data_IF_054854998136
#
_entry.id   IF_054854998136
#
_cell.length_a   1.000
_cell.length_b   1.000
_cell.length_c   1.000
_cell.angle_alpha   90.00
_cell.angle_beta   90.00
_cell.angle_gamma   90.00
#
_symmetry.space_group_name_H-M   'P 1'
#
loop_
_entity.id
_entity.type
_entity.pdbx_description
1 polymer ?
2 polymer ?
3 polymer ?
4 non-polymer ?
5 non-polymer ?
6 water ?
#
# COMPACT_ATOMS: atom_id res chain seq x y z
N UNK A 64 -9.75 4.17 25.94
CA UNK A 64 -9.58 3.99 24.50
C UNK A 64 -8.20 3.41 24.10
N UNK A 65 -7.19 3.52 25.00
CA UNK A 65 -5.83 3.01 24.78
C UNK A 65 -5.84 1.49 24.55
N UNK A 66 -5.08 1.07 23.55
CA UNK A 66 -4.96 -0.32 23.13
C UNK A 66 -6.18 -0.88 22.42
N UNK A 67 -7.06 0.01 21.89
CA UNK A 67 -8.29 -0.39 21.18
C UNK A 67 -8.26 -0.10 19.69
N UNK A 68 -9.13 -0.81 18.95
CA UNK A 68 -9.28 -0.68 17.52
C UNK A 68 -10.55 0.10 17.18
N UNK A 69 -10.36 1.28 16.57
CA UNK A 69 -11.44 2.12 16.10
C UNK A 69 -11.49 2.00 14.59
N UNK A 70 -12.59 1.40 14.08
CA UNK A 70 -12.82 1.23 12.65
C UNK A 70 -13.64 2.42 12.17
N UNK A 71 -13.11 3.17 11.20
CA UNK A 71 -13.80 4.35 10.67
C UNK A 71 -14.41 4.03 9.32
N UNK A 72 -15.76 4.11 9.24
CA UNK A 72 -16.54 3.86 8.03
C UNK A 72 -17.31 5.13 7.65
N UNK A 73 -17.94 5.09 6.46
CA UNK A 73 -18.74 6.20 5.92
C UNK A 73 -18.01 7.09 4.94
N UNK A 74 -18.22 8.41 5.07
CA UNK A 74 -17.56 9.43 4.24
C UNK A 74 -16.17 9.75 4.85
N UNK A 75 -15.19 8.90 4.51
CA UNK A 75 -13.80 8.94 4.97
C UNK A 75 -12.80 9.36 3.88
N UNK A 76 -13.32 9.89 2.77
CA UNK A 76 -12.55 10.36 1.63
C UNK A 76 -11.82 9.27 0.86
N UNK A 77 -11.15 9.67 -0.24
CA UNK A 77 -10.40 8.74 -1.09
C UNK A 77 -9.12 9.38 -1.63
N UNK A 78 -8.07 8.57 -1.74
CA UNK A 78 -6.76 8.97 -2.24
C UNK A 78 -6.05 9.98 -1.38
N UNK A 79 -5.55 11.08 -2.01
CA UNK A 79 -4.86 12.18 -1.34
C UNK A 79 -5.86 13.17 -0.69
N UNK A 80 -7.17 12.89 -0.78
CA UNK A 80 -8.21 13.72 -0.13
C UNK A 80 -8.98 12.92 0.88
N UNK A 81 -8.35 11.88 1.36
CA UNK A 81 -8.98 11.07 2.35
C UNK A 81 -8.90 11.88 3.65
N UNK A 82 -9.80 11.58 4.58
CA UNK A 82 -9.91 12.19 5.90
C UNK A 82 -8.58 12.11 6.67
N UNK A 83 -7.90 10.94 6.64
CA UNK A 83 -6.63 10.73 7.34
C UNK A 83 -5.47 11.51 6.74
N UNK A 84 -5.42 11.68 5.38
CA UNK A 84 -4.39 12.47 4.67
C UNK A 84 -4.48 13.92 5.11
N UNK A 85 -5.71 14.43 5.16
CA UNK A 85 -6.00 15.76 5.66
C UNK A 85 -5.47 15.95 7.06
N UNK A 86 -5.92 15.11 7.96
CA UNK A 86 -5.48 15.21 9.33
C UNK A 86 -3.99 15.19 9.38
N UNK A 87 -3.38 14.17 8.82
CA UNK A 87 -1.94 14.05 8.90
C UNK A 87 -1.29 15.27 8.26
N UNK A 88 -1.97 15.80 7.28
CA UNK A 88 -1.65 17.05 6.60
C UNK A 88 -1.64 18.19 7.61
N UNK A 89 -2.80 18.46 8.22
CA UNK A 89 -2.91 19.52 9.19
C UNK A 89 -1.90 19.33 10.31
N UNK A 90 -1.42 18.12 10.51
CA UNK A 90 -0.46 17.90 11.58
C UNK A 90 0.97 18.05 11.12
N UNK A 91 1.17 18.31 9.83
CA UNK A 91 2.53 18.37 9.32
C UNK A 91 3.45 19.24 10.15
N UNK A 92 4.63 18.70 10.46
CA UNK A 92 5.68 19.32 11.29
C UNK A 92 6.22 20.60 10.68
N UNK A 100 1.13 15.05 21.89
CA UNK A 100 2.38 15.17 21.13
C UNK A 100 3.22 13.88 21.16
N UNK A 101 2.55 12.73 21.26
CA UNK A 101 3.15 11.41 21.24
C UNK A 101 3.47 10.96 19.83
N UNK A 102 4.17 9.81 19.69
CA UNK A 102 4.55 9.25 18.39
C UNK A 102 3.35 8.64 17.63
N UNK A 103 3.28 8.89 16.30
CA UNK A 103 2.24 8.39 15.38
C UNK A 103 2.87 7.66 14.19
N UNK A 104 2.32 6.48 13.84
CA UNK A 104 2.71 5.68 12.68
C UNK A 104 1.53 5.66 11.72
N UNK A 105 1.71 6.29 10.55
CA UNK A 105 0.67 6.38 9.53
C UNK A 105 0.90 5.43 8.35
N UNK A 106 -0.14 4.66 7.98
CA UNK A 106 -0.10 3.77 6.83
C UNK A 106 -0.95 4.33 5.69
N UNK A 107 -0.30 4.71 4.57
CA UNK A 107 -1.06 5.30 3.47
C UNK A 107 -1.85 4.26 2.66
N UNK A 108 -2.79 4.75 1.83
CA UNK A 108 -3.64 3.96 0.95
C UNK A 108 -2.81 3.38 -0.20
N UNK A 109 -1.82 4.17 -0.67
CA UNK A 109 -0.90 3.86 -1.76
C UNK A 109 0.48 3.58 -1.18
N UNK A 110 1.03 2.45 -1.59
CA UNK A 110 2.29 1.86 -1.16
C UNK A 110 3.47 2.34 -1.96
N UNK A 111 4.57 2.59 -1.25
CA UNK A 111 5.82 3.03 -1.84
C UNK A 111 6.99 2.25 -1.24
N UNK A 112 8.09 2.23 -1.99
CA UNK A 112 9.35 1.68 -1.56
C UNK A 112 10.42 2.70 -1.95
N UNK A 113 11.59 2.57 -1.38
CA UNK A 113 12.73 3.37 -1.76
C UNK A 113 13.84 2.36 -2.12
N UNK A 114 14.73 2.64 -3.12
CA UNK A 114 15.79 1.67 -3.44
C UNK A 114 16.61 1.27 -2.22
N UNK A 115 16.81 -0.03 -2.08
CA UNK A 115 17.52 -0.65 -0.97
C UNK A 115 16.92 -2.00 -0.69
N UNK A 116 17.37 -2.65 0.39
CA UNK A 116 16.95 -4.00 0.77
C UNK A 116 15.52 -4.04 1.29
N UNK A 117 14.90 -5.23 1.28
CA UNK A 117 13.56 -5.48 1.80
C UNK A 117 13.55 -5.13 3.31
N UNK A 118 14.60 -5.56 4.06
CA UNK A 118 14.80 -5.31 5.50
C UNK A 118 14.74 -3.79 5.77
N UNK A 119 15.55 -3.02 5.09
CA UNK A 119 15.56 -1.57 5.23
C UNK A 119 14.26 -0.90 4.93
N UNK A 120 13.58 -1.34 3.89
CA UNK A 120 12.24 -0.85 3.50
C UNK A 120 11.18 -1.06 4.58
N UNK A 121 11.47 -1.86 5.62
CA UNK A 121 10.54 -2.14 6.73
C UNK A 121 11.03 -1.47 8.02
N UNK A 122 12.36 -1.56 8.30
CA UNK A 122 12.97 -1.13 9.57
C UNK A 122 13.71 0.22 9.55
N UNK A 123 13.93 0.87 8.38
CA UNK A 123 14.68 2.15 8.30
C UNK A 123 14.13 3.22 9.25
N UNK A 124 15.03 3.86 9.99
CA UNK A 124 14.69 4.94 10.92
C UNK A 124 14.28 4.52 12.33
N UNK A 125 13.88 3.24 12.49
CA UNK A 125 13.45 2.65 13.77
C UNK A 125 14.57 1.73 14.28
N UNK A 126 14.71 1.59 15.63
CA UNK A 126 15.71 0.70 16.24
C UNK A 126 15.36 -0.75 15.91
N UNK A 127 16.40 -1.59 15.69
CA UNK A 127 16.23 -2.98 15.31
C UNK A 127 15.93 -3.94 16.48
N UNK A 128 14.86 -4.76 16.31
CA UNK A 128 14.48 -5.85 17.22
C UNK A 128 14.23 -7.07 16.35
N UNK A 129 15.06 -8.11 16.53
CA UNK A 129 15.01 -9.39 15.83
C UNK A 129 13.60 -10.02 15.93
N UNK A 130 13.06 -10.11 17.18
CA UNK A 130 11.74 -10.68 17.46
C UNK A 130 10.61 -9.88 16.84
N UNK A 131 10.66 -8.54 16.93
CA UNK A 131 9.61 -7.70 16.35
C UNK A 131 9.61 -7.74 14.83
N UNK A 132 10.79 -7.64 14.20
CA UNK A 132 10.98 -7.69 12.74
C UNK A 132 10.37 -8.94 12.13
N UNK A 133 10.81 -10.12 12.61
CA UNK A 133 10.38 -11.44 12.15
C UNK A 133 8.89 -11.71 12.35
N UNK A 134 8.30 -11.21 13.46
CA UNK A 134 6.87 -11.34 13.79
C UNK A 134 6.01 -10.50 12.83
N UNK A 135 6.48 -9.26 12.50
CA UNK A 135 5.85 -8.30 11.58
C UNK A 135 5.77 -8.91 10.17
N UNK A 136 6.88 -9.54 9.70
CA UNK A 136 7.01 -10.26 8.42
C UNK A 136 6.01 -11.43 8.36
N UNK A 137 5.89 -12.22 9.45
CA UNK A 137 4.97 -13.36 9.58
C UNK A 137 3.52 -12.90 9.47
N UNK A 138 3.14 -11.90 10.29
CA UNK A 138 1.80 -11.32 10.38
C UNK A 138 1.36 -10.60 9.12
N UNK A 139 2.30 -9.97 8.40
CA UNK A 139 2.04 -9.24 7.16
C UNK A 139 2.11 -10.13 5.91
N UNK A 140 2.28 -11.47 6.09
CA UNK A 140 2.32 -12.50 5.03
C UNK A 140 3.48 -12.28 4.02
N UNK A 141 4.67 -11.96 4.55
CA UNK A 141 5.87 -11.71 3.76
C UNK A 141 6.90 -12.82 3.89
N UNK A 142 6.67 -13.76 4.82
CA UNK A 142 7.56 -14.87 5.09
C UNK A 142 7.83 -15.77 3.88
N UNK A 143 6.76 -16.13 3.13
CA UNK A 143 6.86 -16.96 1.94
C UNK A 143 7.46 -16.20 0.76
N UNK A 144 7.06 -14.91 0.57
CA UNK A 144 7.58 -14.05 -0.51
C UNK A 144 9.10 -13.92 -0.42
N UNK A 145 9.59 -13.42 0.72
CA UNK A 145 11.00 -13.19 1.05
C UNK A 145 11.85 -14.48 0.90
N UNK A 146 11.40 -15.61 1.49
CA UNK A 146 12.08 -16.91 1.43
C UNK A 146 12.43 -17.38 0.01
N UNK A 147 11.51 -17.13 -0.95
CA UNK A 147 11.65 -17.47 -2.35
C UNK A 147 12.78 -16.71 -3.05
N UNK A 148 12.96 -15.41 -2.74
CA UNK A 148 14.02 -14.57 -3.31
C UNK A 148 15.40 -15.12 -2.94
N UNK A 149 16.36 -15.21 -3.91
CA UNK A 149 17.67 -15.81 -3.59
C UNK A 149 18.45 -15.12 -2.47
N UNK A 150 18.35 -13.78 -2.39
CA UNK A 150 19.01 -12.90 -1.41
C UNK A 150 18.16 -12.72 -0.13
N UNK A 151 16.93 -13.21 -0.21
CA UNK A 151 15.94 -13.10 0.84
C UNK A 151 15.58 -11.66 1.14
N UNK A 152 15.67 -11.28 2.40
CA UNK A 152 15.34 -9.91 2.82
C UNK A 152 16.45 -8.90 2.52
N UNK A 153 17.60 -9.39 1.99
CA UNK A 153 18.74 -8.57 1.58
C UNK A 153 18.65 -8.24 0.09
N UNK A 154 17.52 -8.63 -0.53
CA UNK A 154 17.16 -8.39 -1.92
C UNK A 154 16.95 -6.88 -2.10
N UNK A 155 17.68 -6.28 -3.05
CA UNK A 155 17.58 -4.85 -3.36
C UNK A 155 16.38 -4.59 -4.27
N UNK A 156 15.60 -3.56 -3.92
CA UNK A 156 14.37 -3.18 -4.60
C UNK A 156 14.49 -1.96 -5.50
N UNK A 157 13.62 -1.91 -6.51
CA UNK A 157 13.55 -0.79 -7.44
C UNK A 157 13.87 -1.08 -8.89
N UNK A 158 14.27 -0.02 -9.61
CA UNK A 158 14.64 -0.06 -11.02
C UNK A 158 15.96 -0.82 -11.25
N UNK A 159 16.89 -0.68 -10.30
CA UNK A 159 18.18 -1.36 -10.35
C UNK A 159 18.17 -2.74 -9.72
N UNK A 160 17.10 -3.10 -9.01
CA UNK A 160 16.93 -4.39 -8.38
C UNK A 160 15.71 -5.17 -8.82
N UNK A 161 14.98 -5.74 -7.85
CA UNK A 161 13.74 -6.52 -8.05
C UNK A 161 12.55 -5.54 -8.08
N UNK A 162 11.55 -5.81 -8.94
CA UNK A 162 10.33 -5.03 -9.02
C UNK A 162 9.22 -5.88 -8.34
N UNK A 163 8.59 -5.34 -7.28
CA UNK A 163 7.53 -6.03 -6.51
C UNK A 163 6.15 -5.81 -7.12
N UNK A 164 5.20 -6.72 -6.83
CA UNK A 164 3.81 -6.59 -7.25
C UNK A 164 3.11 -5.61 -6.29
N UNK A 165 1.96 -5.09 -6.70
CA UNK A 165 1.15 -4.17 -5.89
C UNK A 165 0.82 -4.71 -4.52
N UNK A 166 0.50 -6.01 -4.48
CA UNK A 166 0.19 -6.77 -3.27
C UNK A 166 1.37 -6.88 -2.33
N UNK A 167 2.57 -7.20 -2.86
CA UNK A 167 3.81 -7.31 -2.07
C UNK A 167 4.23 -5.96 -1.48
N UNK A 168 4.14 -4.90 -2.31
CA UNK A 168 4.48 -3.53 -1.93
C UNK A 168 3.49 -2.97 -0.91
N UNK A 169 2.19 -3.41 -0.99
CA UNK A 169 1.13 -3.05 -0.04
C UNK A 169 1.45 -3.61 1.33
N UNK A 170 2.02 -4.84 1.35
CA UNK A 170 2.45 -5.59 2.53
C UNK A 170 3.72 -5.00 3.14
N UNK A 171 4.68 -4.52 2.29
CA UNK A 171 5.93 -3.87 2.72
C UNK A 171 5.58 -2.53 3.38
N UNK A 172 4.58 -1.83 2.83
CA UNK A 172 4.09 -0.54 3.33
C UNK A 172 3.46 -0.70 4.70
N UNK A 173 2.62 -1.75 4.90
CA UNK A 173 1.96 -2.03 6.18
C UNK A 173 2.94 -2.44 7.26
N UNK A 174 3.92 -3.31 6.92
CA UNK A 174 4.97 -3.80 7.80
C UNK A 174 5.82 -2.64 8.35
N UNK A 175 6.13 -1.66 7.48
CA UNK A 175 6.88 -0.45 7.79
C UNK A 175 6.14 0.41 8.85
N UNK A 176 4.79 0.46 8.76
CA UNK A 176 3.96 1.20 9.71
C UNK A 176 3.79 0.44 11.01
N UNK A 177 3.55 -0.87 10.92
CA UNK A 177 3.34 -1.77 12.05
C UNK A 177 4.64 -1.94 12.86
N UNK A 178 5.80 -2.05 12.20
CA UNK A 178 7.10 -2.21 12.85
C UNK A 178 7.52 -1.02 13.74
N UNK A 179 7.17 0.21 13.36
CA UNK A 179 7.51 1.44 14.08
C UNK A 179 6.79 1.49 15.44
N UNK A 180 7.52 1.73 16.51
CA UNK A 180 6.88 1.81 17.80
C UNK A 180 6.31 3.19 17.99
N UNK A 181 5.00 3.25 18.06
CA UNK A 181 4.21 4.46 18.18
C UNK A 181 3.05 4.29 19.16
N UNK A 182 2.53 5.42 19.68
CA UNK A 182 1.41 5.42 20.63
C UNK A 182 0.03 5.37 19.94
N UNK A 183 -0.01 5.66 18.62
CA UNK A 183 -1.22 5.66 17.79
C UNK A 183 -0.87 5.26 16.37
N UNK A 184 -1.65 4.31 15.80
CA UNK A 184 -1.48 3.80 14.44
C UNK A 184 -2.68 4.19 13.59
N UNK A 185 -2.45 4.98 12.54
CA UNK A 185 -3.50 5.45 11.64
C UNK A 185 -3.37 4.75 10.29
N UNK A 186 -4.16 3.69 10.10
CA UNK A 186 -4.14 2.87 8.90
C UNK A 186 -5.27 3.28 7.94
N UNK A 187 -4.91 4.03 6.89
CA UNK A 187 -5.84 4.54 5.89
C UNK A 187 -6.01 3.54 4.75
N UNK A 188 -7.06 2.70 4.83
CA UNK A 188 -7.42 1.65 3.86
C UNK A 188 -6.16 0.92 3.30
N UNK A 189 -5.34 0.25 4.16
CA UNK A 189 -4.10 -0.36 3.63
C UNK A 189 -4.28 -1.74 2.95
N UNK A 190 -5.53 -2.26 2.90
CA UNK A 190 -5.83 -3.55 2.26
C UNK A 190 -6.59 -3.40 0.94
N UNK A 191 -6.72 -2.16 0.47
CA UNK A 191 -7.47 -1.81 -0.74
C UNK A 191 -7.07 -2.55 -2.00
N UNK A 192 -5.76 -2.82 -2.18
CA UNK A 192 -5.19 -3.47 -3.37
C UNK A 192 -4.78 -4.94 -3.12
N UNK A 193 -5.25 -5.51 -2.00
CA UNK A 193 -5.02 -6.90 -1.62
C UNK A 193 -6.28 -7.71 -1.91
N UNK A 194 -6.10 -9.00 -2.24
CA UNK A 194 -7.23 -9.88 -2.53
C UNK A 194 -8.01 -10.24 -1.25
N UNK A 195 -9.25 -10.74 -1.42
CA UNK A 195 -10.16 -11.12 -0.34
C UNK A 195 -9.51 -12.10 0.67
N UNK A 196 -8.64 -13.00 0.16
CA UNK A 196 -7.93 -14.03 0.93
C UNK A 196 -6.76 -13.45 1.70
N UNK A 197 -5.91 -12.64 1.04
CA UNK A 197 -4.73 -11.99 1.65
C UNK A 197 -5.18 -11.02 2.74
N UNK A 198 -6.21 -10.20 2.44
CA UNK A 198 -6.79 -9.21 3.36
C UNK A 198 -7.38 -9.85 4.62
N UNK A 199 -8.15 -10.95 4.46
CA UNK A 199 -8.79 -11.66 5.57
C UNK A 199 -7.74 -12.15 6.59
N UNK A 200 -6.63 -12.71 6.09
CA UNK A 200 -5.51 -13.23 6.89
C UNK A 200 -4.72 -12.10 7.57
N UNK A 201 -4.31 -11.06 6.80
CA UNK A 201 -3.53 -9.92 7.33
C UNK A 201 -4.33 -9.12 8.36
N UNK A 202 -5.61 -8.79 8.07
CA UNK A 202 -6.45 -8.06 9.03
C UNK A 202 -6.46 -8.77 10.39
N UNK A 203 -6.68 -10.09 10.36
CA UNK A 203 -6.79 -11.01 11.49
C UNK A 203 -5.48 -11.24 12.25
N UNK A 204 -4.40 -11.60 11.54
CA UNK A 204 -3.12 -11.89 12.18
C UNK A 204 -2.27 -10.64 12.51
N UNK A 205 -2.47 -9.53 11.78
CA UNK A 205 -1.70 -8.31 11.98
C UNK A 205 -2.43 -7.28 12.87
N UNK A 206 -3.59 -6.72 12.43
CA UNK A 206 -4.30 -5.70 13.21
C UNK A 206 -5.04 -6.32 14.42
N UNK A 207 -5.63 -7.52 14.28
CA UNK A 207 -6.33 -8.17 15.37
C UNK A 207 -5.39 -8.81 16.38
N UNK A 208 -4.49 -9.73 15.96
CA UNK A 208 -3.63 -10.46 16.89
C UNK A 208 -2.32 -9.75 17.26
N UNK A 209 -1.49 -9.39 16.25
CA UNK A 209 -0.19 -8.73 16.46
C UNK A 209 -0.28 -7.34 17.12
N UNK A 210 -1.19 -6.47 16.62
CA UNK A 210 -1.34 -5.10 17.14
C UNK A 210 -2.40 -4.97 18.24
N UNK A 211 -2.85 -6.09 18.81
CA UNK A 211 -3.88 -6.19 19.85
C UNK A 211 -3.69 -5.33 21.09
N UNK A 212 -2.48 -4.82 21.34
CA UNK A 212 -2.25 -3.97 22.52
C UNK A 212 -1.85 -2.54 22.15
N UNK A 213 -2.15 -2.15 20.90
CA UNK A 213 -1.85 -0.83 20.33
C UNK A 213 -3.11 -0.08 20.03
N UNK A 214 -3.08 1.26 20.16
CA UNK A 214 -4.22 2.11 19.82
C UNK A 214 -4.21 2.22 18.30
N UNK A 215 -5.15 1.49 17.66
CA UNK A 215 -5.30 1.42 16.22
C UNK A 215 -6.51 2.20 15.73
N UNK A 216 -6.34 2.96 14.65
CA UNK A 216 -7.42 3.69 13.97
C UNK A 216 -7.33 3.22 12.51
N UNK A 217 -8.27 2.36 12.12
CA UNK A 217 -8.30 1.73 10.81
C UNK A 217 -9.48 2.25 9.97
N UNK A 218 -9.17 3.00 8.89
CA UNK A 218 -10.21 3.49 7.98
C UNK A 218 -10.54 2.31 7.07
N UNK A 219 -11.81 1.96 7.02
CA UNK A 219 -12.23 0.85 6.24
C UNK A 219 -13.57 1.09 5.61
N UNK A 220 -14.09 0.07 4.96
CA UNK A 220 -15.39 0.12 4.36
C UNK A 220 -15.95 -1.27 4.29
N UNK A 221 -15.44 -2.15 5.15
CA UNK A 221 -15.86 -3.54 5.15
C UNK A 221 -16.58 -3.89 6.44
N UNK A 222 -17.81 -4.32 6.29
CA UNK A 222 -18.69 -4.66 7.43
C UNK A 222 -18.03 -5.65 8.41
N UNK A 223 -17.17 -6.55 7.90
CA UNK A 223 -16.42 -7.55 8.68
C UNK A 223 -15.38 -6.90 9.61
N UNK A 224 -14.90 -5.70 9.25
CA UNK A 224 -13.91 -4.95 10.03
C UNK A 224 -14.58 -4.14 11.13
N UNK A 225 -15.87 -3.79 10.94
CA UNK A 225 -16.68 -3.06 11.92
C UNK A 225 -17.14 -4.03 13.00
N UNK A 226 -17.41 -5.31 12.62
CA UNK A 226 -17.84 -6.39 13.52
C UNK A 226 -16.75 -6.74 14.53
N UNK A 227 -15.47 -6.75 14.09
CA UNK A 227 -14.32 -7.11 14.92
C UNK A 227 -13.67 -5.96 15.71
N UNK A 228 -14.04 -4.69 15.45
CA UNK A 228 -13.46 -3.53 16.16
C UNK A 228 -14.11 -3.29 17.52
N UNK A 229 -13.31 -2.81 18.50
CA UNK A 229 -13.78 -2.49 19.86
C UNK A 229 -14.83 -1.38 19.80
N UNK A 230 -14.48 -0.28 19.12
CA UNK A 230 -15.37 0.84 18.86
C UNK A 230 -15.38 1.14 17.36
N UNK A 231 -16.50 1.65 16.85
CA UNK A 231 -16.69 1.99 15.43
C UNK A 231 -17.17 3.43 15.30
N UNK A 232 -16.89 4.05 14.15
CA UNK A 232 -17.26 5.42 13.87
C UNK A 232 -17.76 5.57 12.43
N UNK A 233 -19.02 5.95 12.27
CA UNK A 233 -19.55 6.13 10.96
C UNK A 233 -19.71 7.60 10.69
N UNK A 234 -19.02 8.06 9.66
CA UNK A 234 -19.02 9.44 9.27
C UNK A 234 -20.01 9.71 8.15
N UNK A 235 -20.67 10.87 8.23
CA UNK A 235 -21.57 11.37 7.21
C UNK A 235 -20.86 12.57 6.54
N UNK A 236 -21.29 12.95 5.31
CA UNK A 236 -20.75 14.11 4.57
C UNK A 236 -20.89 15.37 5.43
N UNK A 237 -22.05 15.49 6.09
CA UNK A 237 -22.34 16.58 7.03
C UNK A 237 -21.68 16.38 8.38
N UNK A 238 -22.16 17.10 9.42
CA UNK A 238 -21.63 17.03 10.80
C UNK A 238 -21.97 15.71 11.50
N UNK A 239 -23.04 15.04 11.02
CA UNK A 239 -23.62 13.77 11.48
C UNK A 239 -22.62 12.62 11.53
N UNK A 240 -22.78 11.75 12.55
CA UNK A 240 -21.94 10.58 12.80
C UNK A 240 -22.50 9.70 13.92
N UNK A 241 -22.13 8.41 13.87
CA UNK A 241 -22.46 7.42 14.88
C UNK A 241 -21.14 7.00 15.52
N UNK A 242 -21.08 7.01 16.86
CA UNK A 242 -19.92 6.52 17.58
C UNK A 242 -20.37 5.47 18.60
N UNK A 243 -20.01 4.22 18.36
CA UNK A 243 -20.37 3.13 19.27
C UNK A 243 -19.79 1.79 18.89
N UNK A 244 -20.51 0.71 19.19
CA UNK A 244 -20.07 -0.64 18.83
C UNK A 244 -20.92 -1.12 17.66
N UNK A 245 -20.49 -2.21 16.99
CA UNK A 245 -21.25 -2.77 15.86
C UNK A 245 -22.64 -3.26 16.30
N UNK A 246 -22.73 -3.89 17.49
CA UNK A 246 -23.99 -4.39 18.06
C UNK A 246 -24.94 -3.24 18.41
N UNK A 247 -24.41 -2.15 19.02
CA UNK A 247 -25.16 -0.96 19.39
C UNK A 247 -25.71 -0.21 18.17
N UNK A 248 -25.07 -0.40 17.00
CA UNK A 248 -25.49 0.16 15.71
C UNK A 248 -26.61 -0.68 15.11
N UNK A 249 -26.54 -2.02 15.27
CA UNK A 249 -27.55 -2.97 14.78
C UNK A 249 -28.90 -2.75 15.46
N UNK A 250 -28.89 -2.37 16.76
CA UNK A 250 -30.07 -2.12 17.61
C UNK A 250 -30.69 -0.74 17.38
N UNK A 251 -30.01 0.08 16.57
CA UNK A 251 -30.40 1.42 16.20
C UNK A 251 -31.19 1.30 14.90
N UNK A 252 -32.52 1.47 15.00
CA UNK A 252 -33.43 1.39 13.83
C UNK A 252 -33.31 -0.01 13.08
N UNK A 253 -33.51 -1.12 13.77
CA UNK A 253 -33.38 -2.40 13.08
C UNK A 253 -34.59 -2.73 12.22
N UNK B 1 5.95 12.21 -16.99
CA UNK B 1 6.94 11.64 -16.07
C UNK B 1 7.45 12.67 -15.03
N UNK B 2 8.38 12.26 -14.16
CA UNK B 2 8.92 13.10 -13.09
C UNK B 2 10.40 13.38 -13.28
N UNK B 3 10.78 14.67 -13.17
CA UNK B 3 12.16 15.15 -13.28
C UNK B 3 12.55 15.72 -11.93
N UNK B 4 13.76 15.38 -11.45
CA UNK B 4 14.25 15.83 -10.14
C UNK B 4 15.61 16.51 -10.29
N UNK B 5 15.71 17.76 -9.85
CA UNK B 5 16.96 18.51 -9.92
C UNK B 5 17.38 18.93 -8.52
N UNK B 6 18.58 18.51 -8.09
CA UNK B 6 19.12 18.85 -6.77
C UNK B 6 20.00 20.09 -6.83
N UNK B 7 19.87 20.93 -5.82
CA UNK B 7 20.64 22.15 -5.65
C UNK B 7 21.01 22.30 -4.17
N UNK B 8 21.95 23.19 -3.87
CA UNK B 8 22.36 23.46 -2.50
C UNK B 8 23.63 22.81 -1.97
N UNK B 9 24.36 22.09 -2.83
CA UNK B 9 25.61 21.45 -2.43
C UNK B 9 26.72 22.47 -2.27
N UNK B 10 27.81 22.07 -1.60
CA UNK B 10 28.93 22.98 -1.41
C UNK B 10 30.00 22.59 -0.42
N UNK B 11 31.02 23.45 -0.33
CA UNK B 11 32.15 23.29 0.57
C UNK B 11 31.89 24.06 1.86
N UNK B 12 31.83 23.32 2.97
CA UNK B 12 31.60 23.82 4.33
C UNK B 12 32.70 23.31 5.25
N UNK B 13 32.84 23.95 6.42
CA UNK B 13 33.79 23.55 7.46
C UNK B 13 32.98 22.73 8.48
N UNK B 14 33.65 21.84 9.24
CA UNK B 14 33.01 21.00 10.25
C UNK B 14 32.28 21.82 11.32
N UNK B 15 31.01 21.48 11.54
CA UNK B 15 30.14 22.17 12.47
C UNK B 15 29.13 23.06 11.76
N UNK B 16 29.41 23.34 10.48
CA UNK B 16 28.59 24.16 9.61
C UNK B 16 27.33 23.48 9.11
N UNK B 17 26.54 24.22 8.32
CA UNK B 17 25.28 23.75 7.77
C UNK B 17 25.11 23.99 6.27
N UNK B 18 24.18 23.25 5.65
CA UNK B 18 23.80 23.34 4.24
C UNK B 18 22.34 22.93 4.12
N UNK B 19 21.59 23.63 3.25
CA UNK B 19 20.19 23.31 3.00
C UNK B 19 20.09 22.89 1.55
N UNK B 20 19.91 21.58 1.35
CA UNK B 20 19.82 20.94 0.06
C UNK B 20 18.38 20.98 -0.42
N UNK B 21 18.17 21.23 -1.71
CA UNK B 21 16.85 21.30 -2.30
C UNK B 21 16.75 20.25 -3.38
N UNK B 22 15.58 19.60 -3.52
CA UNK B 22 15.27 18.61 -4.57
C UNK B 22 13.96 19.14 -5.18
N UNK B 23 14.08 19.74 -6.38
CA UNK B 23 12.97 20.35 -7.11
C UNK B 23 12.34 19.35 -8.12
N UNK B 24 11.04 19.06 -7.90
CA UNK B 24 10.27 18.17 -8.75
C UNK B 24 9.53 18.92 -9.86
N UNK B 25 9.50 18.30 -11.04
CA UNK B 25 8.90 18.80 -12.27
C UNK B 25 8.12 17.67 -12.95
N UNK B 26 7.22 18.01 -13.87
CA UNK B 26 6.38 17.03 -14.54
C UNK B 26 5.17 16.66 -13.71
N UNK B 27 4.92 15.33 -13.56
CA UNK B 27 3.80 14.76 -12.80
C UNK B 27 4.06 14.73 -11.28
N UNK B 28 4.26 15.90 -10.71
CA UNK B 28 4.60 16.04 -9.32
C UNK B 28 3.46 15.74 -8.38
N UNK B 29 2.29 15.57 -8.93
CA UNK B 29 1.13 15.33 -8.11
C UNK B 29 1.06 13.88 -7.74
N UNK B 30 1.81 13.05 -8.44
CA UNK B 30 1.79 11.60 -8.26
C UNK B 30 2.89 11.08 -7.35
N UNK B 31 3.70 11.98 -6.81
CA UNK B 31 4.77 11.60 -5.92
C UNK B 31 4.21 11.32 -4.56
N UNK B 32 4.56 10.19 -3.99
CA UNK B 32 4.00 9.77 -2.71
C UNK B 32 5.04 9.57 -1.62
N UNK B 33 6.29 9.70 -2.00
CA UNK B 33 7.44 9.64 -1.10
C UNK B 33 8.69 10.24 -1.76
N UNK B 34 9.62 10.75 -0.94
CA UNK B 34 10.87 11.34 -1.40
C UNK B 34 12.02 10.98 -0.46
N UNK B 35 13.00 10.27 -0.99
CA UNK B 35 14.19 9.90 -0.26
C UNK B 35 15.36 10.80 -0.59
N UNK B 36 16.33 10.87 0.34
CA UNK B 36 17.58 11.61 0.19
C UNK B 36 18.68 10.60 0.43
N UNK B 37 19.56 10.44 -0.56
CA UNK B 37 20.67 9.49 -0.57
C UNK B 37 21.98 10.19 -0.66
N UNK B 38 23.04 9.46 -0.32
CA UNK B 38 24.40 9.96 -0.41
C UNK B 38 25.32 8.91 -0.98
N UNK B 39 26.17 9.33 -1.92
CA UNK B 39 27.09 8.42 -2.55
C UNK B 39 28.51 8.95 -2.43
N UNK B 40 29.40 8.11 -1.90
CA UNK B 40 30.82 8.39 -1.76
C UNK B 40 31.51 7.71 -2.96
N UNK B 41 32.73 8.14 -3.39
CA UNK B 41 33.35 7.54 -4.59
C UNK B 41 33.62 6.04 -4.54
N UNK B 42 33.16 5.34 -5.58
CA UNK B 42 33.30 3.90 -5.72
C UNK B 42 32.48 3.10 -4.74
N UNK B 43 31.51 3.77 -4.09
CA UNK B 43 30.60 3.19 -3.10
C UNK B 43 29.15 3.38 -3.54
N UNK B 44 28.24 2.63 -2.90
CA UNK B 44 26.81 2.63 -3.18
C UNK B 44 26.09 3.84 -2.59
N UNK B 45 24.85 4.10 -3.08
CA UNK B 45 23.96 5.16 -2.62
C UNK B 45 23.26 4.68 -1.35
N UNK B 46 23.49 5.37 -0.22
CA UNK B 46 22.88 5.02 1.06
C UNK B 46 21.75 5.97 1.38
N UNK B 47 20.59 5.45 1.79
CA UNK B 47 19.45 6.26 2.20
C UNK B 47 19.79 7.02 3.48
N UNK B 48 19.55 8.34 3.51
CA UNK B 48 19.84 9.25 4.61
C UNK B 48 18.56 9.66 5.37
N UNK B 49 17.53 10.02 4.60
CA UNK B 49 16.23 10.45 5.09
C UNK B 49 15.16 10.16 4.05
N UNK B 50 13.92 10.02 4.52
CA UNK B 50 12.77 9.79 3.64
C UNK B 50 11.57 10.58 4.23
N UNK B 51 10.75 11.15 3.35
CA UNK B 51 9.57 11.92 3.69
C UNK B 51 8.37 11.47 2.83
N UNK B 52 7.18 11.51 3.45
CA UNK B 52 5.88 11.17 2.88
C UNK B 52 4.82 11.72 3.84
N UNK B 53 3.55 11.84 3.40
CA UNK B 53 2.49 12.33 4.28
C UNK B 53 2.29 11.30 5.38
N UNK B 54 2.56 11.72 6.61
CA UNK B 54 2.46 10.87 7.79
C UNK B 54 3.78 10.58 8.46
N UNK B 55 4.87 10.50 7.70
CA UNK B 55 6.18 10.22 8.27
C UNK B 55 7.47 10.78 7.65
N UNK B 56 8.47 10.89 8.50
CA UNK B 56 9.83 11.29 8.19
C UNK B 56 10.71 10.26 8.92
N UNK B 57 11.74 9.73 8.25
CA UNK B 57 12.68 8.75 8.81
C UNK B 57 14.10 9.19 8.53
N UNK B 58 15.04 8.85 9.43
CA UNK B 58 16.44 9.23 9.29
C UNK B 58 17.36 8.07 9.60
N UNK B 59 18.53 8.03 8.95
CA UNK B 59 19.58 7.03 9.20
C UNK B 59 20.19 7.34 10.58
N UNK B 60 20.55 6.30 11.35
CA UNK B 60 21.12 6.44 12.71
C UNK B 60 22.30 7.41 12.77
N UNK B 61 23.07 7.47 11.68
CA UNK B 61 24.23 8.34 11.55
C UNK B 61 23.92 9.82 11.30
N UNK B 62 22.66 10.16 10.94
CA UNK B 62 22.27 11.56 10.66
C UNK B 62 21.27 12.13 11.70
N UNK B 63 20.59 11.26 12.48
CA UNK B 63 19.59 11.61 13.50
C UNK B 63 20.09 12.71 14.43
N UNK B 64 19.24 13.71 14.66
CA UNK B 64 19.55 14.85 15.51
C UNK B 64 20.36 15.94 14.83
N UNK B 65 20.68 15.76 13.54
CA UNK B 65 21.45 16.72 12.73
C UNK B 65 20.70 17.08 11.46
N UNK B 66 20.22 16.06 10.72
CA UNK B 66 19.49 16.30 9.47
C UNK B 66 18.00 16.32 9.71
N UNK B 67 17.33 17.22 8.98
CA UNK B 67 15.89 17.42 9.00
C UNK B 67 15.41 17.39 7.56
N UNK B 68 14.47 16.50 7.27
CA UNK B 68 13.85 16.37 5.95
C UNK B 68 12.52 17.14 5.99
N UNK B 69 12.34 18.09 5.09
CA UNK B 69 11.17 18.94 5.08
C UNK B 69 10.65 19.05 3.66
N UNK B 70 9.53 19.70 3.46
CA UNK B 70 8.97 19.88 2.13
C UNK B 70 8.14 21.15 2.00
N UNK B 71 8.02 21.64 0.76
CA UNK B 71 7.23 22.79 0.37
C UNK B 71 6.46 22.34 -0.87
N UNK B 72 5.17 22.00 -0.65
CA UNK B 72 4.27 21.54 -1.69
C UNK B 72 3.95 22.60 -2.75
N UNK B 73 3.92 23.90 -2.33
CA UNK B 73 3.70 25.02 -3.23
C UNK B 73 4.83 25.15 -4.28
N UNK B 74 6.08 24.92 -3.84
CA UNK B 74 7.29 24.99 -4.66
C UNK B 74 7.70 23.64 -5.27
N UNK B 75 7.06 22.52 -4.82
CA UNK B 75 7.34 21.13 -5.25
C UNK B 75 8.78 20.71 -4.91
N UNK B 76 9.32 21.27 -3.82
CA UNK B 76 10.68 21.05 -3.36
C UNK B 76 10.72 20.32 -2.03
N UNK B 77 11.68 19.40 -1.91
CA UNK B 77 11.95 18.62 -0.70
C UNK B 77 13.34 19.05 -0.27
N UNK B 78 13.45 19.49 0.99
CA UNK B 78 14.71 19.95 1.53
C UNK B 78 15.32 18.95 2.49
N UNK B 79 16.63 19.12 2.70
CA UNK B 79 17.42 18.36 3.65
C UNK B 79 18.28 19.38 4.35
N UNK B 80 17.88 19.72 5.58
CA UNK B 80 18.62 20.64 6.43
C UNK B 80 19.73 19.80 7.04
N UNK B 81 20.98 20.17 6.78
CA UNK B 81 22.14 19.42 7.25
C UNK B 81 22.94 20.26 8.22
N UNK B 82 22.73 20.03 9.53
CA UNK B 82 23.41 20.76 10.59
C UNK B 82 24.52 19.92 11.22
N UNK B 83 25.42 20.59 11.98
CA UNK B 83 26.58 19.99 12.67
C UNK B 83 27.30 18.99 11.76
N UNK B 84 27.72 19.48 10.57
CA UNK B 84 28.34 18.67 9.54
C UNK B 84 29.74 18.25 9.89
N UNK B 85 30.04 17.00 9.57
CA UNK B 85 31.31 16.32 9.82
C UNK B 85 31.90 15.92 8.45
N UNK B 86 33.25 15.75 8.34
CA UNK B 86 33.84 15.36 7.03
C UNK B 86 33.19 14.14 6.36
N UNK B 87 32.78 13.11 7.15
CA UNK B 87 32.11 11.88 6.66
C UNK B 87 30.75 12.12 5.96
N UNK B 88 30.27 13.36 5.96
CA UNK B 88 29.04 13.70 5.24
C UNK B 88 29.39 14.10 3.81
N UNK B 89 30.70 14.11 3.47
CA UNK B 89 31.21 14.37 2.13
C UNK B 89 30.73 13.23 1.26
N UNK B 90 29.88 13.57 0.30
CA UNK B 90 29.25 12.65 -0.65
C UNK B 90 28.52 13.46 -1.73
N UNK B 91 27.87 12.75 -2.66
CA UNK B 91 27.04 13.32 -3.70
C UNK B 91 25.64 12.96 -3.28
N UNK B 92 24.83 13.97 -2.95
CA UNK B 92 23.47 13.75 -2.47
C UNK B 92 22.44 13.75 -3.59
N UNK B 93 21.65 12.68 -3.61
CA UNK B 93 20.61 12.42 -4.61
C UNK B 93 19.26 12.32 -3.95
N UNK B 94 18.20 12.71 -4.65
CA UNK B 94 16.83 12.47 -4.23
C UNK B 94 16.14 11.48 -5.16
N UNK B 95 15.40 10.56 -4.54
CA UNK B 95 14.64 9.56 -5.26
C UNK B 95 13.18 9.78 -4.94
N UNK B 96 12.31 9.82 -5.97
CA UNK B 96 10.88 10.02 -5.77
C UNK B 96 10.11 8.75 -6.11
N UNK B 97 9.17 8.32 -5.25
CA UNK B 97 8.29 7.17 -5.51
C UNK B 97 7.03 7.78 -6.14
N UNK B 98 6.67 7.31 -7.35
CA UNK B 98 5.57 7.83 -8.16
C UNK B 98 4.53 6.76 -8.49
N UNK B 99 3.27 7.07 -8.22
CA UNK B 99 2.16 6.24 -8.61
C UNK B 99 1.19 6.97 -9.51
N UNK B 100 1.18 6.57 -10.77
CA UNK B 100 0.32 7.16 -11.76
C UNK B 100 -0.24 6.02 -12.58
N UNK B 101 -1.09 5.22 -11.97
CA UNK B 101 -1.65 4.04 -12.62
C UNK B 101 -0.70 2.87 -12.63
N UNK B 102 0.59 3.14 -12.58
CA UNK B 102 1.57 2.09 -12.42
C UNK B 102 2.64 2.66 -11.52
N UNK B 103 3.39 1.83 -10.79
CA UNK B 103 4.35 2.36 -9.87
C UNK B 103 5.81 2.24 -10.26
N UNK B 104 6.55 3.28 -9.95
CA UNK B 104 7.98 3.31 -10.15
C UNK B 104 8.65 4.42 -9.31
N UNK B 105 9.99 4.44 -9.32
CA UNK B 105 10.81 5.44 -8.64
C UNK B 105 11.64 6.19 -9.66
N UNK B 106 12.15 7.38 -9.30
CA UNK B 106 12.96 8.24 -10.17
C UNK B 106 14.13 8.84 -9.38
N UNK B 107 15.34 8.93 -10.00
CA UNK B 107 16.51 9.52 -9.33
C UNK B 107 16.76 10.94 -9.83
N UNK B 108 17.45 11.74 -9.02
CA UNK B 108 17.89 13.07 -9.41
C UNK B 108 19.26 13.00 -10.05
N UNK B 109 19.90 14.16 -10.25
CA UNK B 109 21.24 14.22 -10.86
C UNK B 109 22.39 14.27 -9.86
N UNK B 110 22.13 14.75 -8.65
CA UNK B 110 23.12 14.84 -7.60
C UNK B 110 23.66 16.24 -7.35
N UNK B 111 24.12 16.47 -6.11
CA UNK B 111 24.73 17.72 -5.66
C UNK B 111 25.91 17.37 -4.73
N UNK B 112 27.11 17.88 -5.06
CA UNK B 112 28.31 17.57 -4.28
C UNK B 112 28.38 18.36 -2.97
N UNK B 113 28.36 17.64 -1.84
CA UNK B 113 28.51 18.19 -0.50
C UNK B 113 29.91 17.81 -0.03
N UNK B 114 30.76 18.82 0.26
CA UNK B 114 32.13 18.61 0.73
C UNK B 114 32.28 19.27 2.10
N UNK B 115 32.72 18.50 3.10
CA UNK B 115 32.92 18.99 4.45
C UNK B 115 34.40 18.82 4.83
N UNK B 116 35.05 19.92 5.21
CA UNK B 116 36.45 19.91 5.61
C UNK B 116 36.60 20.00 7.14
N UNK B 117 37.82 19.75 7.65
CA UNK B 117 38.16 19.81 9.08
C UNK B 117 38.10 21.25 9.62
N UNK B 118 38.27 21.41 10.92
CA UNK B 118 38.22 22.74 11.50
C UNK B 118 39.42 22.98 12.39
N UNK C 1 -29.11 -9.55 0.84
CA UNK C 1 -30.09 -9.68 -0.24
C UNK C 1 -29.43 -9.93 -1.60
N UNK C 2 -28.11 -9.67 -1.70
CA UNK C 2 -27.29 -9.77 -2.91
C UNK C 2 -27.02 -11.23 -3.35
N UNK C 3 -27.12 -11.45 -4.67
CA UNK C 3 -26.88 -12.70 -5.39
C UNK C 3 -25.93 -12.39 -6.57
N UNK C 4 -24.83 -13.16 -6.69
CA UNK C 4 -23.84 -12.98 -7.76
C UNK C 4 -23.96 -14.12 -8.79
N UNK C 5 -24.54 -13.81 -9.96
CA UNK C 5 -24.75 -14.77 -11.05
C UNK C 5 -23.72 -14.62 -12.16
N UNK C 6 -23.12 -15.74 -12.58
CA UNK C 6 -22.09 -15.79 -13.64
C UNK C 6 -22.60 -16.41 -14.94
N UNK C 7 -21.77 -16.30 -16.00
CA UNK C 7 -21.95 -16.83 -17.35
C UNK C 7 -20.68 -16.58 -18.18
N UNK C 8 -20.59 -17.21 -19.36
CA UNK C 8 -19.46 -17.07 -20.26
C UNK C 8 -18.39 -18.14 -20.11
N UNK C 9 -18.73 -19.23 -19.44
CA UNK C 9 -17.84 -20.38 -19.23
C UNK C 9 -17.90 -21.35 -20.40
N UNK C 10 -17.66 -22.63 -20.10
CA UNK C 10 -17.71 -23.70 -21.10
C UNK C 10 -16.37 -24.20 -21.57
N UNK C 11 -16.40 -25.06 -22.61
CA UNK C 11 -15.22 -25.71 -23.20
C UNK C 11 -14.65 -24.95 -24.38
N UNK C 12 -13.32 -24.75 -24.36
CA UNK C 12 -12.55 -24.05 -25.38
C UNK C 12 -11.27 -24.85 -25.65
N UNK C 13 -10.99 -25.17 -26.92
CA UNK C 13 -9.76 -25.86 -27.32
C UNK C 13 -8.58 -24.92 -27.05
N UNK C 14 -7.53 -25.42 -26.35
CA UNK C 14 -6.32 -24.67 -25.96
C UNK C 14 -5.85 -23.66 -27.02
N UNK C 15 -5.57 -22.43 -26.55
CA UNK C 15 -5.12 -21.31 -27.37
C UNK C 15 -6.22 -20.33 -27.78
N UNK C 16 -7.47 -20.70 -27.48
CA UNK C 16 -8.65 -19.90 -27.80
C UNK C 16 -9.12 -19.06 -26.63
N UNK C 17 -9.81 -17.95 -26.94
CA UNK C 17 -10.30 -17.01 -25.92
C UNK C 17 -11.70 -17.36 -25.43
N UNK C 18 -12.04 -16.86 -24.22
CA UNK C 18 -13.31 -17.06 -23.51
C UNK C 18 -13.52 -15.86 -22.57
N UNK C 19 -14.71 -15.22 -22.61
CA UNK C 19 -15.01 -14.06 -21.77
C UNK C 19 -16.07 -14.38 -20.70
N UNK C 20 -15.65 -14.36 -19.42
CA UNK C 20 -16.53 -14.61 -18.28
C UNK C 20 -17.21 -13.32 -17.87
N UNK C 21 -18.41 -13.43 -17.30
CA UNK C 21 -19.18 -12.29 -16.79
C UNK C 21 -19.80 -12.67 -15.44
N UNK C 22 -20.16 -11.64 -14.65
CA UNK C 22 -20.76 -11.79 -13.34
C UNK C 22 -21.48 -10.52 -12.92
N UNK C 23 -22.83 -10.55 -12.97
CA UNK C 23 -23.68 -9.43 -12.59
C UNK C 23 -24.17 -9.56 -11.16
N UNK C 24 -24.32 -8.41 -10.49
CA UNK C 24 -24.82 -8.34 -9.12
C UNK C 24 -26.28 -7.93 -9.14
N UNK C 25 -27.11 -8.70 -8.41
CA UNK C 25 -28.54 -8.45 -8.28
C UNK C 25 -28.92 -8.39 -6.81
N UNK C 26 -29.70 -7.37 -6.44
CA UNK C 26 -30.18 -7.14 -5.08
C UNK C 26 -30.55 -5.70 -4.79
N UNK C 27 -30.47 -5.31 -3.48
CA UNK C 27 -30.73 -3.96 -2.98
C UNK C 27 -29.43 -3.10 -2.99
N UNK C 28 -28.54 -3.42 -3.90
CA UNK C 28 -27.25 -2.79 -3.99
C UNK C 28 -27.34 -1.28 -3.91
N UNK C 29 -26.25 -0.70 -3.47
CA UNK C 29 -26.00 0.73 -3.40
C UNK C 29 -24.85 1.10 -4.33
N UNK C 30 -23.78 0.31 -4.21
CA UNK C 30 -22.59 0.41 -5.02
C UNK C 30 -21.64 -0.77 -4.76
N UNK C 31 -20.72 -1.01 -5.69
CA UNK C 31 -19.78 -2.14 -5.61
C UNK C 31 -18.35 -1.60 -5.55
N UNK C 32 -17.55 -2.21 -4.71
CA UNK C 32 -16.23 -1.74 -4.41
C UNK C 32 -15.17 -2.59 -5.03
N UNK C 33 -15.04 -3.81 -4.56
CA UNK C 33 -14.00 -4.66 -5.13
C UNK C 33 -14.64 -5.88 -5.71
N UNK C 34 -14.21 -6.22 -6.93
CA UNK C 34 -14.69 -7.38 -7.67
C UNK C 34 -13.45 -8.12 -8.14
N UNK C 35 -13.50 -9.44 -8.03
CA UNK C 35 -12.38 -10.28 -8.42
C UNK C 35 -12.76 -11.66 -8.89
N UNK C 36 -11.81 -12.31 -9.57
CA UNK C 36 -11.96 -13.67 -10.07
C UNK C 36 -10.93 -14.53 -9.36
N UNK C 37 -11.41 -15.60 -8.76
CA UNK C 37 -10.62 -16.57 -8.02
C UNK C 37 -10.93 -17.92 -8.63
N UNK C 38 -9.91 -18.75 -8.84
CA UNK C 38 -10.17 -20.07 -9.44
C UNK C 38 -9.78 -21.20 -8.50
N UNK C 39 -10.33 -22.40 -8.75
CA UNK C 39 -10.06 -23.57 -7.96
C UNK C 39 -10.13 -24.85 -8.81
N UNK C 40 -8.95 -25.37 -9.17
CA UNK C 40 -8.85 -26.62 -9.93
C UNK C 40 -8.95 -27.77 -8.92
N UNK C 41 -9.55 -28.94 -9.27
CA UNK C 41 -9.62 -30.03 -8.29
C UNK C 41 -8.23 -30.54 -7.92
N UNK C 42 -7.99 -30.70 -6.62
CA UNK C 42 -6.70 -31.09 -6.08
C UNK C 42 -5.87 -29.87 -5.69
N UNK C 43 -6.52 -28.70 -5.67
CA UNK C 43 -5.94 -27.40 -5.32
C UNK C 43 -6.98 -26.53 -4.58
N UNK C 44 -6.51 -25.54 -3.83
CA UNK C 44 -7.35 -24.60 -3.06
C UNK C 44 -7.69 -23.36 -3.88
N UNK C 45 -8.73 -22.60 -3.43
CA UNK C 45 -9.17 -21.35 -4.06
C UNK C 45 -8.00 -20.37 -4.03
N UNK C 46 -7.69 -19.81 -5.20
CA UNK C 46 -6.57 -18.88 -5.40
C UNK C 46 -6.99 -17.73 -6.31
N UNK C 47 -6.28 -16.58 -6.17
CA UNK C 47 -6.51 -15.37 -6.95
C UNK C 47 -6.13 -15.54 -8.43
N UNK C 48 -6.93 -14.93 -9.33
CA UNK C 48 -6.69 -14.86 -10.76
C UNK C 48 -6.50 -13.36 -11.06
N UNK C 49 -7.50 -12.53 -10.65
CA UNK C 49 -7.50 -11.09 -10.86
C UNK C 49 -8.31 -10.34 -9.77
N UNK C 50 -7.86 -9.13 -9.45
CA UNK C 50 -8.47 -8.28 -8.43
C UNK C 50 -8.67 -6.88 -9.01
N UNK C 51 -9.92 -6.43 -9.06
CA UNK C 51 -10.28 -5.09 -9.52
C UNK C 51 -10.86 -4.31 -8.36
N UNK C 52 -10.55 -3.01 -8.31
CA UNK C 52 -11.08 -2.09 -7.28
C UNK C 52 -12.09 -1.16 -7.99
N UNK C 53 -12.83 -0.34 -7.20
CA UNK C 53 -13.81 0.65 -7.67
C UNK C 53 -13.12 1.71 -8.54
N UNK C 54 -11.90 2.11 -8.13
CA UNK C 54 -11.08 3.10 -8.83
C UNK C 54 -10.27 2.61 -10.02
N UNK C 55 -10.77 1.57 -10.69
CA UNK C 55 -10.15 1.00 -11.88
C UNK C 55 -8.74 0.45 -11.77
N UNK C 56 -8.40 -0.13 -10.59
CA UNK C 56 -7.08 -0.72 -10.37
C UNK C 56 -7.17 -2.22 -10.56
N UNK C 57 -6.30 -2.77 -11.41
CA UNK C 57 -6.29 -4.20 -11.73
C UNK C 57 -4.99 -4.87 -11.32
N UNK C 58 -5.12 -6.03 -10.64
CA UNK C 58 -4.00 -6.86 -10.20
C UNK C 58 -4.25 -8.27 -10.72
N UNK C 59 -3.19 -8.94 -11.17
CA UNK C 59 -3.28 -10.29 -11.73
C UNK C 59 -2.25 -11.22 -11.09
N UNK C 60 -2.61 -12.49 -10.91
CA UNK C 60 -1.70 -13.51 -10.40
C UNK C 60 -0.72 -13.81 -11.52
N UNK C 61 0.60 -13.87 -11.21
CA UNK C 61 1.68 -14.12 -12.17
C UNK C 61 1.36 -15.13 -13.28
N UNK C 62 0.62 -16.20 -12.92
CA UNK C 62 0.18 -17.30 -13.78
C UNK C 62 -0.70 -16.93 -14.98
N UNK C 63 -1.52 -15.86 -14.86
CA UNK C 63 -2.50 -15.40 -15.88
C UNK C 63 -2.11 -14.05 -16.57
N UNK C 64 -1.05 -13.38 -16.09
CA UNK C 64 -0.59 -12.07 -16.57
C UNK C 64 -0.22 -12.03 -18.05
N UNK C 65 -0.86 -11.10 -18.75
CA UNK C 65 -0.70 -10.88 -20.19
C UNK C 65 -1.74 -11.59 -21.03
N UNK C 66 -2.32 -12.68 -20.47
CA UNK C 66 -3.32 -13.49 -21.15
C UNK C 66 -4.74 -13.08 -20.74
N UNK C 67 -4.99 -12.98 -19.41
CA UNK C 67 -6.28 -12.58 -18.85
C UNK C 67 -6.37 -11.07 -18.61
N UNK C 68 -7.60 -10.53 -18.67
CA UNK C 68 -7.91 -9.12 -18.46
C UNK C 68 -9.19 -8.99 -17.64
N UNK C 69 -9.14 -8.23 -16.54
CA UNK C 69 -10.32 -7.98 -15.71
C UNK C 69 -10.85 -6.58 -16.02
N UNK C 70 -12.17 -6.48 -16.17
CA UNK C 70 -12.90 -5.24 -16.50
C UNK C 70 -14.27 -5.26 -15.82
N UNK C 71 -14.92 -4.11 -15.73
CA UNK C 71 -16.21 -4.08 -15.08
C UNK C 71 -17.10 -2.97 -15.60
N UNK C 72 -18.41 -3.20 -15.50
CA UNK C 72 -19.37 -2.17 -15.89
C UNK C 72 -20.14 -1.84 -14.63
N UNK C 73 -19.98 -0.63 -14.16
CA UNK C 73 -20.68 -0.19 -12.97
C UNK C 73 -22.19 -0.11 -13.14
N UNK C 74 -22.61 0.39 -14.28
CA UNK C 74 -24.01 0.56 -14.61
C UNK C 74 -24.76 -0.75 -14.69
N UNK C 75 -24.13 -1.75 -15.27
CA UNK C 75 -24.76 -3.04 -15.40
C UNK C 75 -24.44 -3.85 -14.17
N UNK C 76 -23.70 -3.22 -13.27
CA UNK C 76 -23.26 -3.86 -12.02
C UNK C 76 -22.65 -5.25 -12.22
N UNK C 77 -21.75 -5.37 -13.22
CA UNK C 77 -21.12 -6.64 -13.59
C UNK C 77 -19.60 -6.57 -13.79
N UNK C 78 -18.90 -7.65 -13.38
CA UNK C 78 -17.46 -7.84 -13.54
C UNK C 78 -17.20 -8.88 -14.64
N UNK C 79 -16.24 -8.59 -15.53
CA UNK C 79 -15.86 -9.46 -16.63
C UNK C 79 -14.44 -9.95 -16.52
N UNK C 80 -14.16 -11.11 -17.13
CA UNK C 80 -12.82 -11.67 -17.22
C UNK C 80 -12.61 -12.16 -18.64
N UNK C 81 -11.94 -11.34 -19.47
CA UNK C 81 -11.60 -11.71 -20.84
C UNK C 81 -10.30 -12.49 -20.75
N UNK C 82 -10.40 -13.81 -20.91
CA UNK C 82 -9.26 -14.72 -20.83
C UNK C 82 -8.83 -15.09 -22.24
N UNK C 83 -7.57 -14.82 -22.60
CA UNK C 83 -7.03 -15.14 -23.93
C UNK C 83 -5.96 -16.22 -23.83
N UNK C 84 -5.65 -16.88 -24.97
CA UNK C 84 -4.65 -17.94 -25.14
C UNK C 84 -4.62 -18.93 -23.96
N UNK C 85 -5.80 -19.48 -23.62
CA UNK C 85 -6.01 -20.43 -22.53
C UNK C 85 -5.15 -21.67 -22.68
N UNK C 86 -4.37 -22.01 -21.64
CA UNK C 86 -3.52 -23.21 -21.58
C UNK C 86 -4.19 -24.26 -20.66
N UNK C 87 -3.82 -25.59 -20.72
CA UNK C 87 -4.51 -26.59 -19.89
C UNK C 87 -4.44 -26.37 -18.37
N UNK C 88 -3.31 -25.88 -17.82
CA UNK C 88 -3.19 -25.59 -16.38
C UNK C 88 -4.28 -24.65 -15.83
N UNK C 89 -4.84 -23.79 -16.71
CA UNK C 89 -5.89 -22.82 -16.40
C UNK C 89 -7.23 -23.43 -16.04
N UNK C 90 -7.54 -24.54 -16.68
CA UNK C 90 -8.73 -25.34 -16.42
C UNK C 90 -9.04 -25.44 -14.94
N UNK C 91 -10.22 -24.97 -14.58
CA UNK C 91 -10.69 -24.98 -13.22
C UNK C 91 -12.08 -24.36 -13.20
N UNK C 92 -12.57 -24.11 -11.99
CA UNK C 92 -13.85 -23.45 -11.76
C UNK C 92 -13.55 -22.00 -11.31
N UNK C 93 -14.18 -21.04 -12.00
CA UNK C 93 -13.96 -19.62 -11.78
C UNK C 93 -15.05 -19.00 -10.95
N UNK C 94 -14.65 -18.40 -9.83
CA UNK C 94 -15.50 -17.77 -8.82
C UNK C 94 -15.41 -16.27 -8.83
N UNK C 95 -16.57 -15.65 -9.00
CA UNK C 95 -16.76 -14.22 -8.97
C UNK C 95 -16.91 -13.85 -7.49
N UNK C 96 -16.18 -12.83 -7.04
CA UNK C 96 -16.21 -12.37 -5.65
C UNK C 96 -16.36 -10.86 -5.63
N UNK C 97 -17.28 -10.34 -4.80
CA UNK C 97 -17.53 -8.91 -4.73
C UNK C 97 -17.90 -8.38 -3.36
N UNK C 98 -17.45 -7.15 -3.07
CA UNK C 98 -17.76 -6.40 -1.85
C UNK C 98 -18.92 -5.48 -2.25
N UNK C 99 -20.10 -5.76 -1.71
CA UNK C 99 -21.29 -5.05 -2.11
C UNK C 99 -21.95 -4.33 -0.95
N UNK C 100 -22.17 -3.05 -1.15
CA UNK C 100 -22.80 -2.17 -0.17
C UNK C 100 -24.32 -2.29 -0.28
N UNK C 101 -24.95 -2.79 0.79
CA UNK C 101 -26.40 -2.94 0.92
C UNK C 101 -26.85 -1.76 1.79
N UNK C 102 -25.86 -1.18 2.48
CA UNK C 102 -25.92 -0.02 3.37
C UNK C 102 -24.78 0.90 2.90
N UNK C 103 -25.10 2.16 2.59
CA UNK C 103 -24.22 3.20 2.03
C UNK C 103 -22.75 3.28 2.53
N UNK C 104 -22.51 3.07 3.85
CA UNK C 104 -21.21 3.24 4.52
C UNK C 104 -20.23 2.07 4.39
N UNK C 105 -20.72 0.82 4.47
CA UNK C 105 -19.86 -0.35 4.39
C UNK C 105 -20.46 -1.51 3.61
N UNK C 106 -19.58 -2.35 3.03
CA UNK C 106 -19.90 -3.47 2.17
C UNK C 106 -19.85 -4.83 2.87
N UNK C 107 -20.46 -5.84 2.23
CA UNK C 107 -20.46 -7.25 2.63
C UNK C 107 -19.88 -8.06 1.48
N UNK C 108 -19.16 -9.15 1.80
CA UNK C 108 -18.49 -10.01 0.82
C UNK C 108 -19.37 -11.14 0.29
N UNK C 109 -19.47 -11.26 -1.04
CA UNK C 109 -20.27 -12.31 -1.69
C UNK C 109 -19.46 -13.08 -2.72
N UNK C 110 -19.58 -14.41 -2.69
CA UNK C 110 -18.96 -15.34 -3.63
C UNK C 110 -20.06 -15.81 -4.60
N UNK C 111 -19.66 -16.13 -5.81
CA UNK C 111 -20.56 -16.65 -6.82
C UNK C 111 -20.64 -18.16 -6.73
N UNK C 112 -21.62 -18.76 -7.42
CA UNK C 112 -21.81 -20.22 -7.44
C UNK C 112 -20.63 -20.94 -8.14
N UNK C 113 -20.02 -20.28 -9.11
CA UNK C 113 -18.84 -20.76 -9.84
C UNK C 113 -19.13 -21.52 -11.13
N UNK C 114 -18.57 -21.04 -12.26
CA UNK C 114 -18.73 -21.70 -13.57
C UNK C 114 -17.49 -22.51 -13.96
N UNK C 115 -17.70 -23.66 -14.62
CA UNK C 115 -16.61 -24.53 -15.05
C UNK C 115 -16.01 -24.12 -16.40
N UNK C 116 -14.69 -23.85 -16.40
CA UNK C 116 -13.92 -23.50 -17.59
C UNK C 116 -12.99 -24.69 -17.86
N UNK C 117 -13.26 -25.42 -18.95
CA UNK C 117 -12.53 -26.63 -19.37
C UNK C 117 -11.74 -26.38 -20.67
N UNK C 118 -10.64 -27.10 -20.86
CA UNK C 118 -9.71 -26.86 -21.96
C UNK C 118 -9.50 -28.09 -22.87
N UNK C 119 -9.82 -27.98 -24.17
CA UNK C 119 -9.73 -29.12 -25.06
C UNK C 119 -8.29 -29.33 -25.56
N UNK C 120 -8.07 -30.50 -26.20
CA UNK C 120 -6.83 -31.04 -26.76
C UNK C 120 -5.65 -31.01 -25.78
#
# INVERSE_FOLDING_TARGET
SLTTTEVVMENVTAFWEEGFGELFEKAKQNNNNRKTSNGDDSLFFSNFSLLGTPVLKDINFKIERGQLLAVAGSTGAGKTSLLMMIMGELEPSEGKIKHSGRISFCPQFSWIMPGTIKENIIFGVSYDEYRYRSVIKACQLEEDISKFPEKDNTVLGEGGITLSGGQRARISLARAVYKDADLYLLDSPFGYLDVLTEKEIFESCVCKLMANKTRILVTSKMEHLKKADKILILHEGSSYFYGTFSELQNLQPDFSSKLMG
QVQLQESGGGLVQAGGSLRLSCAASGSTFAIIAMGWYRQAPGKQRELVAVISTGDTRYADSVKGRFTISRDNAKNTVYLQMDSLRPEDTAVYYCNAAVQVRDYRNYWGQGTQVTVSSAAAHHHHHHGAAEQKLISEEDLNGAA
QVQLQESGGGLVQAGGSLRLSCAASGSIFRIDAMGWYRQAPGKQRELVAHSTSGGSTDYADSVKGRFTISRDNAKNTVYLQMNSLKPEDTAVYYCNADVRTRWYASNNYWGQGTQVTVSSAAAHHHHHHGAAEQKLISEEDLNGAA
#
